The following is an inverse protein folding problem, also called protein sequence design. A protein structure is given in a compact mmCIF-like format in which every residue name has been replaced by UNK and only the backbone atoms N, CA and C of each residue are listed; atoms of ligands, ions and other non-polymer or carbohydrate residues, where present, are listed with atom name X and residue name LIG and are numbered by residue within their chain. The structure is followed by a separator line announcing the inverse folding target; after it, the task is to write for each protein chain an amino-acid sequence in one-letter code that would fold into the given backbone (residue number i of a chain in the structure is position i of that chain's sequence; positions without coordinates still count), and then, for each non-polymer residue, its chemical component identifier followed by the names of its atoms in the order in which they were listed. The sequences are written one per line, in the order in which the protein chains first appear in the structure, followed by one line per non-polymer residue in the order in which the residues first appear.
data_IF_422262725604
#
_entry.id   IF_422262725604
#
_cell.length_a   1.000
_cell.length_b   1.000
_cell.length_c   1.000
_cell.angle_alpha   90.00
_cell.angle_beta   90.00
_cell.angle_gamma   90.00
#
_symmetry.space_group_name_H-M   'P 1'
#
loop_
_entity.id
_entity.type
_entity.pdbx_description
1 polymer ?
#
# COMPACT_ATOMS: atom_id res chain seq x y z
N UNK A 1 22.90 -37.77 28.04
CA UNK A 1 23.07 -36.25 28.06
C UNK A 1 23.64 -36.05 26.13
N UNK A 2 22.65 -35.47 25.65
CA UNK A 2 23.04 -35.06 23.53
C UNK A 2 23.81 -34.24 23.86
N UNK A 3 25.04 -34.44 23.30
CA UNK A 3 25.71 -32.87 22.91
C UNK A 3 25.56 -32.58 21.83
N UNK A 4 24.52 -30.86 21.95
CA UNK A 4 24.33 -30.64 20.55
C UNK A 4 25.89 -30.40 19.96
N UNK A 5 25.60 -30.88 18.48
CA UNK A 5 27.00 -30.08 17.27
C UNK A 5 27.05 -28.84 17.48
N UNK A 6 27.97 -28.24 18.09
CA UNK A 6 28.57 -26.77 18.23
C UNK A 6 28.97 -26.48 16.48
N UNK A 7 28.10 -25.18 15.74
CA UNK A 7 28.86 -24.40 14.64
C UNK A 7 29.29 -23.65 14.96
N UNK A 8 29.76 -22.67 13.96
CA UNK A 8 30.36 -21.66 14.02
C UNK A 8 29.55 -20.76 13.21
N UNK A 9 29.53 -19.72 13.50
CA UNK A 9 28.64 -18.94 12.49
C UNK A 9 29.36 -18.47 11.17
N UNK A 10 30.77 -18.52 10.62
CA UNK A 10 31.56 -18.43 10.21
C UNK A 10 31.17 -19.24 8.70
N UNK A 11 30.84 -20.69 8.91
CA UNK A 11 30.79 -21.72 8.58
C UNK A 11 30.05 -21.78 7.48
N UNK A 12 30.34 -21.61 6.17
CA UNK A 12 29.07 -21.79 4.78
C UNK A 12 28.62 -22.62 4.86
N UNK A 13 28.52 -24.16 5.70
CA UNK A 13 27.32 -24.65 6.23
C UNK A 13 27.11 -24.38 6.88
N UNK A 14 27.03 -23.37 8.36
CA UNK A 14 26.18 -22.88 9.23
C UNK A 14 24.91 -21.77 8.01
N UNK A 15 25.18 -21.17 6.59
CA UNK A 15 24.92 -20.33 6.74
C UNK A 15 23.93 -20.82 5.49
N UNK A 16 24.04 -22.30 4.84
CA UNK A 16 23.24 -23.31 3.80
C UNK A 16 22.18 -23.17 4.35
N UNK A 17 22.48 -24.17 5.58
CA UNK A 17 21.73 -24.75 6.55
C UNK A 17 20.37 -23.72 7.39
N UNK A 18 21.02 -22.29 7.74
CA UNK A 18 19.84 -21.51 8.13
C UNK A 18 19.14 -21.06 6.74
N UNK A 19 19.63 -20.89 5.90
CA UNK A 19 18.90 -20.63 4.50
C UNK A 19 17.18 -21.88 4.20
N UNK A 20 18.34 -22.97 3.77
CA UNK A 20 17.66 -24.46 3.76
C UNK A 20 16.48 -24.18 4.63
N UNK A 21 16.38 -24.12 5.85
CA UNK A 21 15.44 -24.16 6.74
C UNK A 21 14.99 -23.34 6.74
N UNK A 22 15.64 -21.74 6.59
CA UNK A 22 14.29 -20.77 6.14
C UNK A 22 13.18 -20.88 5.49
N UNK A 23 13.39 -21.27 4.35
CA UNK A 23 12.62 -21.81 2.69
C UNK A 23 11.65 -23.20 3.47
N UNK A 24 12.28 -23.97 4.08
CA UNK A 24 11.76 -25.08 4.80
C UNK A 24 10.57 -25.08 4.97
N UNK A 25 10.45 -24.10 6.50
CA UNK A 25 9.31 -23.54 7.40
C UNK A 25 8.96 -22.09 6.94
N UNK A 26 8.81 -22.42 5.60
CA UNK A 26 7.56 -21.05 4.89
C UNK A 26 7.95 -19.63 5.09
N UNK A 27 9.25 -19.24 5.64
CA UNK A 27 10.02 -18.03 5.52
C UNK A 27 9.34 -17.38 7.04
N UNK A 28 9.77 -18.43 7.72
CA UNK A 28 10.04 -18.34 9.35
C UNK A 28 10.34 -16.73 9.73
N UNK A 29 10.31 -16.17 10.25
CA UNK A 29 10.99 -15.11 10.93
C UNK A 29 12.01 -15.60 11.81
N UNK A 30 13.03 -14.62 12.08
CA UNK A 30 14.33 -14.51 12.54
C UNK A 30 14.36 -15.60 13.76
N UNK A 31 13.47 -15.08 14.50
CA UNK A 31 13.56 -15.79 16.25
C UNK A 31 13.04 -17.01 15.95
N UNK A 32 12.16 -17.24 15.41
CA UNK A 32 11.53 -18.83 15.38
C UNK A 32 12.73 -20.07 14.57
N UNK A 33 12.87 -19.17 13.45
CA UNK A 33 14.54 -19.74 12.55
C UNK A 33 15.38 -19.93 13.64
N UNK A 34 15.80 -19.30 14.17
CA UNK A 34 16.88 -19.55 15.25
C UNK A 34 16.67 -20.66 16.42
N UNK A 35 14.96 -20.44 17.22
CA UNK A 35 14.89 -21.80 18.01
C UNK A 35 14.81 -22.67 17.31
N UNK A 36 14.38 -22.92 15.97
CA UNK A 36 14.08 -24.49 15.87
C UNK A 36 15.79 -24.78 15.42
N UNK A 37 16.10 -23.95 14.77
CA UNK A 37 17.71 -24.76 14.66
C UNK A 37 18.82 -25.04 16.40
N UNK A 38 18.13 -24.06 16.97
CA UNK A 38 19.03 -24.74 18.97
C UNK A 38 18.11 -25.87 19.20
N UNK A 39 16.90 -26.14 18.71
CA UNK A 39 16.39 -27.92 18.80
C UNK A 39 17.84 -28.69 18.58
N UNK A 40 18.29 -28.76 17.43
CA UNK A 40 19.63 -29.44 16.89
C UNK A 40 21.04 -29.36 17.16
N UNK A 41 21.07 -27.93 16.92
CA UNK A 41 22.20 -27.47 16.85
C UNK A 41 22.67 -26.26 17.75
N UNK A 42 23.65 -26.09 18.48
CA UNK A 42 24.16 -24.71 19.25
C UNK A 42 25.22 -23.76 18.51
N UNK A 43 24.55 -23.00 17.72
CA UNK A 43 25.23 -21.91 17.24
C UNK A 43 25.56 -20.82 17.34
N UNK A 44 26.81 -20.37 17.93
CA UNK A 44 27.43 -19.42 17.74
C UNK A 44 27.23 -18.24 17.45
N UNK A 45 26.66 -17.21 18.00
CA UNK A 45 26.14 -16.18 17.08
C UNK A 45 24.99 -16.31 16.25
N UNK A 46 24.20 -17.12 16.05
CA UNK A 46 23.13 -17.88 15.14
C UNK A 46 22.20 -16.74 15.00
N UNK A 47 21.51 -15.75 16.33
CA UNK A 47 21.08 -14.08 16.30
C UNK A 47 21.24 -13.80 15.07
N UNK A 48 22.94 -13.61 14.82
CA UNK A 48 23.14 -12.35 13.52
C UNK A 48 23.17 -13.20 12.50
N UNK A 49 23.12 -14.22 12.17
CA UNK A 49 22.75 -15.75 10.82
C UNK A 49 21.24 -15.25 10.74
N UNK A 50 20.59 -15.20 11.34
CA UNK A 50 19.06 -15.92 11.53
C UNK A 50 18.57 -14.41 11.38
N UNK A 51 18.62 -13.08 11.57
CA UNK A 51 18.38 -12.07 11.00
C UNK A 51 19.23 -11.69 9.58
N UNK A 52 19.85 -12.27 9.58
CA UNK A 52 20.62 -11.88 8.12
C UNK A 52 19.89 -12.71 7.27
N UNK A 53 19.86 -13.56 7.80
CA UNK A 53 19.02 -15.03 6.52
C UNK A 53 17.59 -14.18 5.71
N UNK A 54 16.94 -14.12 6.85
CA UNK A 54 15.79 -13.49 6.69
C UNK A 54 15.45 -11.96 6.57
N UNK A 55 16.67 -11.09 6.21
CA UNK A 55 16.99 -9.64 5.69
C UNK A 55 17.36 -9.67 4.62
N UNK A 56 17.95 -10.94 4.08
CA UNK A 56 18.21 -11.03 2.68
C UNK A 56 17.62 -11.81 1.96
N UNK A 57 16.17 -12.37 2.08
CA UNK A 57 15.39 -13.02 1.39
C UNK A 57 14.07 -12.32 0.73
N UNK A 58 14.37 -12.64 -0.95
CA UNK A 58 13.90 -11.53 -1.88
C UNK A 58 12.22 -11.35 -1.27
N UNK A 59 11.67 -12.94 -0.74
CA UNK A 59 10.54 -13.07 -0.63
C UNK A 59 10.11 -12.40 0.79
N UNK A 60 10.62 -12.39 2.02
CA UNK A 60 10.39 -11.35 3.18
C UNK A 60 10.59 -10.25 3.01
N UNK A 61 11.29 -9.86 2.14
CA UNK A 61 11.36 -8.34 1.68
C UNK A 61 10.12 -7.81 1.17
N UNK A 62 9.56 -8.76 -0.23
CA UNK A 62 8.54 -8.18 -0.75
C UNK A 62 7.41 -8.33 0.16
N UNK A 63 7.17 -9.40 0.87
CA UNK A 63 5.69 -9.14 2.07
C UNK A 63 6.23 -8.39 3.14
N UNK A 64 6.74 -8.04 3.43
CA UNK A 64 7.27 -6.82 4.44
C UNK A 64 7.57 -5.38 3.93
N UNK A 65 6.43 -4.47 3.54
CA UNK A 65 6.25 -3.65 2.82
C UNK A 65 6.11 -2.14 4.10
N UNK A 66 7.78 -1.75 3.99
CA UNK A 66 7.90 -0.54 4.88
C UNK A 66 6.77 0.91 4.34
N UNK A 67 6.02 1.01 5.67
CA UNK A 67 5.61 2.24 5.58
C UNK A 67 6.12 3.75 5.78
N UNK A 68 6.68 4.17 4.33
CA UNK A 68 7.38 5.35 4.66
C UNK A 68 6.07 6.11 4.46
N UNK A 69 6.34 7.24 5.55
CA UNK A 69 5.24 8.24 5.26
C UNK A 69 5.57 9.22 4.32
N UNK A 70 5.22 9.53 3.20
CA UNK A 70 5.69 10.52 2.10
C UNK A 70 5.47 11.85 2.61
N UNK A 71 6.64 12.61 2.30
CA UNK A 71 6.89 13.81 2.40
C UNK A 71 5.67 14.74 1.88
N UNK A 72 4.70 14.90 2.96
CA UNK A 72 3.74 15.87 1.72
C UNK A 72 4.23 17.07 1.43
N UNK A 73 3.87 17.70 0.55
CA UNK A 73 3.81 18.97 0.19
C UNK A 73 2.80 20.20 0.95
N UNK A 74 3.47 21.37 1.51
CA UNK A 74 2.10 22.05 2.61
C UNK A 74 0.81 22.32 1.22
N UNK A 75 0.01 22.18 1.86
CA UNK A 75 -1.25 22.34 1.06
C UNK A 75 -1.54 23.81 0.69
N UNK A 76 -2.19 23.94 -0.65
CA UNK A 76 -2.10 25.08 -1.37
C UNK A 76 -3.19 25.86 -0.60
N UNK A 77 -3.04 27.09 -0.42
CA UNK A 77 -3.68 28.21 0.24
C UNK A 77 -4.93 28.28 0.09
N UNK A 78 -5.37 28.26 -0.70
CA UNK A 78 -7.23 27.62 -1.72
C UNK A 78 -7.81 26.77 -0.58
N UNK A 79 -6.83 25.55 -0.05
CA UNK A 79 -7.30 24.78 0.81
C UNK A 79 -7.45 25.51 2.82
N UNK A 80 -6.81 26.09 2.49
CA UNK A 80 -6.58 26.47 4.14
C UNK A 80 -7.26 27.87 4.73
N UNK A 81 -7.42 28.74 3.44
CA UNK A 81 -8.00 30.12 3.95
C UNK A 81 -9.61 30.40 3.72
N UNK A 82 -10.84 30.36 5.08
CA UNK A 82 -11.76 30.64 5.24
C UNK A 82 -12.47 31.60 3.59
N UNK A 83 -13.47 31.18 2.77
CA UNK A 83 -13.91 32.09 2.22
C UNK A 83 -15.42 31.93 2.22
N UNK A 84 -16.04 32.28 1.32
CA UNK A 84 -17.58 32.15 1.16
C UNK A 84 -17.80 31.27 0.07
N UNK A 85 -19.23 30.42 0.70
CA UNK A 85 -19.11 29.11 0.02
C UNK A 85 -19.55 29.31 -1.39
N UNK A 86 -18.70 28.41 -1.87
CA UNK A 86 -18.32 28.47 -3.77
C UNK A 86 -17.27 29.18 -3.99
N UNK A 87 -16.68 30.09 -3.55
CA UNK A 87 -15.74 30.95 -3.85
C UNK A 87 -14.74 29.97 -4.34
N UNK A 88 -14.48 28.76 -4.15
CA UNK A 88 -13.63 27.92 -4.28
C UNK A 88 -14.47 26.76 -4.77
N UNK A 89 -14.65 26.11 -5.80
CA UNK A 89 -14.98 24.75 -6.47
C UNK A 89 -13.47 23.84 -6.85
N UNK A 90 -13.54 22.65 -6.50
CA UNK A 90 -12.72 21.52 -7.49
C UNK A 90 -13.60 20.80 -8.25
N UNK A 91 -13.39 20.53 -9.56
CA UNK A 91 -13.64 19.82 -10.76
C UNK A 91 -13.25 18.68 -11.15
N UNK A 92 -14.21 17.37 -10.93
CA UNK A 92 -13.08 16.29 -11.12
C UNK A 92 -14.59 15.45 -11.92
N UNK A 93 -13.71 14.84 -13.26
CA UNK A 93 -14.34 14.66 -14.39
C UNK A 93 -14.42 12.85 -13.67
N UNK A 94 -15.65 12.03 -14.00
CA UNK A 94 -15.71 10.60 -14.04
C UNK A 94 -16.28 10.18 -15.35
N UNK A 95 -15.35 9.20 -16.00
CA UNK A 95 -15.03 8.77 -17.12
C UNK A 95 -16.57 9.04 -17.82
N UNK A 96 -16.25 8.19 -19.26
CA UNK A 96 -17.29 8.46 -20.25
C UNK A 96 -18.04 6.96 -19.76
N UNK A 97 -19.13 7.83 -19.46
CA UNK A 97 -20.72 6.95 -19.37
C UNK A 97 -21.77 6.81 -20.48
N UNK A 98 -22.18 5.23 -21.32
CA UNK A 98 -23.21 5.66 -22.34
C UNK A 98 -24.20 6.11 -21.05
N UNK A 99 -24.61 6.98 -22.05
CA UNK A 99 -26.18 7.47 -21.67
C UNK A 99 -27.24 7.25 -22.80
N UNK A 100 -28.19 6.79 -22.46
CA UNK A 100 -29.46 6.34 -22.80
C UNK A 100 -30.36 7.67 -23.12
N UNK A 101 -31.14 8.01 -23.59
CA UNK A 101 -32.26 8.71 -23.87
C UNK A 101 -33.71 7.96 -23.88
N UNK A 102 -34.40 7.64 -22.85
CA UNK A 102 -35.91 7.22 -22.66
C UNK A 102 -36.51 7.15 -24.09
N UNK A 103 -35.98 8.00 -25.44
CA UNK A 103 -36.66 8.03 -26.01
C UNK A 103 -36.16 6.47 -27.25
N UNK A 104 -37.19 5.53 -27.47
CA UNK A 104 -37.10 4.23 -28.59
C UNK A 104 -36.38 4.42 -29.89
N UNK A 105 -34.93 3.91 -29.80
CA UNK A 105 -34.09 4.12 -30.69
C UNK A 105 -33.40 4.73 -30.96
N UNK A 106 -32.63 5.78 -29.99
CA UNK A 106 -31.70 6.70 -29.62
C UNK A 106 -30.68 5.86 -29.28
N UNK A 107 -29.29 5.93 -30.37
CA UNK A 107 -28.05 5.46 -29.85
C UNK A 107 -27.80 6.04 -28.53
N UNK A 108 -27.16 5.34 -27.57
CA UNK A 108 -26.75 5.63 -26.50
C UNK A 108 -25.46 6.86 -26.61
N UNK A 109 -25.67 7.76 -25.94
CA UNK A 109 -24.54 8.80 -25.85
C UNK A 109 -22.95 8.54 -24.95
N UNK A 110 -21.85 9.24 -25.17
CA UNK A 110 -21.06 9.20 -24.45
C UNK A 110 -20.77 10.41 -23.92
N UNK A 111 -21.04 10.11 -22.48
CA UNK A 111 -20.85 11.65 -21.32
C UNK A 111 -20.13 11.12 -20.63
N UNK A 112 -19.91 12.13 -20.15
CA UNK A 112 -19.20 12.66 -18.68
C UNK A 112 -19.70 13.42 -17.38
N UNK A 113 -19.30 12.95 -16.65
CA UNK A 113 -19.84 13.35 -15.24
C UNK A 113 -18.84 14.24 -14.88
N UNK A 114 -19.03 15.11 -14.52
CA UNK A 114 -18.64 16.37 -14.20
C UNK A 114 -18.85 16.83 -12.39
N UNK A 115 -18.30 16.49 -11.40
CA UNK A 115 -18.64 16.83 -10.15
C UNK A 115 -17.62 18.24 -9.30
N UNK A 116 -18.66 18.93 -9.46
CA UNK A 116 -18.39 20.02 -8.61
C UNK A 116 -18.75 20.14 -7.18
N UNK A 117 -17.15 20.17 -6.54
CA UNK A 117 -16.98 20.08 -4.72
C UNK A 117 -16.40 21.84 -4.25
N UNK A 118 -17.41 22.17 -3.69
CA UNK A 118 -16.96 23.60 -2.62
C UNK A 118 -15.87 22.68 -1.92
N UNK A 119 -14.45 23.46 -1.96
CA UNK A 119 -13.30 23.58 -1.44
C UNK A 119 -13.74 23.65 -0.16
N UNK A 120 -13.79 24.68 0.17
CA UNK A 120 -14.40 25.48 1.45
C UNK A 120 -14.73 24.69 3.00
N UNK A 121 -16.10 23.92 2.09
CA UNK A 121 -17.07 23.08 3.36
C UNK A 121 -15.60 22.15 4.03
N UNK A 122 -14.37 21.57 3.90
CA UNK A 122 -13.79 21.06 5.09
C UNK A 122 -13.83 21.60 6.06
N UNK A 123 -13.94 22.54 6.59
CA UNK A 123 -14.29 23.49 7.87
C UNK A 123 -15.86 23.36 8.75
N UNK A 124 -16.86 23.39 7.97
CA UNK A 124 -17.96 23.64 7.89
C UNK A 124 -18.84 22.66 8.13
N UNK A 125 -19.05 21.73 8.82
CA UNK A 125 -19.71 20.05 8.87
C UNK A 125 -21.20 20.42 8.27
N UNK A 126 -21.89 21.46 8.41
CA UNK A 126 -23.32 21.64 7.97
C UNK A 126 -23.84 22.22 6.90
N UNK A 127 -23.33 22.09 5.53
CA UNK A 127 -23.56 22.44 4.22
C UNK A 127 -22.41 21.46 3.33
N UNK A 128 -22.29 20.61 3.34
CA UNK A 128 -22.00 20.13 1.83
C UNK A 128 -22.74 19.51 0.73
N UNK A 129 -23.15 20.87 0.07
CA UNK A 129 -23.86 20.98 -1.13
C UNK A 129 -22.59 20.63 -1.97
N UNK A 130 -22.12 19.02 -3.15
CA UNK A 130 -22.24 18.53 -3.62
C UNK A 130 -22.91 19.08 -5.04
N UNK A 131 -22.59 19.62 -6.11
CA UNK A 131 -23.59 19.77 -7.35
C UNK A 131 -22.83 18.98 -8.33
N UNK A 132 -23.32 17.93 -8.88
CA UNK A 132 -22.92 17.30 -9.71
C UNK A 132 -23.81 17.71 -11.29
N UNK A 133 -23.25 17.56 -12.51
CA UNK A 133 -23.61 18.40 -13.30
C UNK A 133 -23.54 17.17 -14.70
N UNK A 134 -24.27 16.19 -15.36
CA UNK A 134 -23.50 16.07 -16.42
C UNK A 134 -23.98 16.85 -17.92
N UNK A 135 -22.12 16.35 -18.46
CA UNK A 135 -21.72 16.91 -19.41
C UNK A 135 -21.90 15.96 -20.62
N UNK A 136 -23.06 16.34 -21.05
CA UNK A 136 -23.00 15.51 -22.71
C UNK A 136 -22.58 15.80 -23.89
N UNK A 137 -21.18 15.84 -24.21
CA UNK A 137 -20.49 15.99 -25.25
C UNK A 137 -20.74 14.96 -26.62
N UNK A 138 -21.87 15.40 -27.75
CA UNK A 138 -21.49 15.43 -28.95
C UNK A 138 -20.21 15.58 -29.61
N UNK A 139 -19.29 14.77 -29.56
CA UNK A 139 -17.81 15.20 -30.16
C UNK A 139 -18.75 14.67 -31.96
N UNK A 140 -18.65 15.72 -32.53
CA UNK A 140 -18.78 15.28 -34.32
C UNK A 140 -17.46 15.01 -34.93
#
# INVERSE_FOLDING_TARGET
MKHHIVLLSANQVTQLLFKFEHVRLLHVGPLALLAHINNHYWVIRGRCIARSTVGRCIQCFKTSPRFISPFMAPLPRERVIIARLFARTGVDYCGPVMVRSGLRKVTPLKSYVCVFICLVTIYNINTSRVSVVIVSRRFH
#
